data_IF_303750432810
#
_entry.id   IF_303750432810
#
_cell.length_a   1.000
_cell.length_b   1.000
_cell.length_c   1.000
_cell.angle_alpha   90.00
_cell.angle_beta   90.00
_cell.angle_gamma   90.00
#
_symmetry.space_group_name_H-M   'P 1'
#
loop_
_entity.id
_entity.type
_entity.pdbx_description
1 polymer ?
#
# COMPACT_ATOMS: atom_id res chain seq x y z
N UNK A 1 -17.30 33.18 33.11
CA UNK A 1 -17.75 31.41 32.51
C UNK A 1 -17.20 30.44 32.81
N UNK A 2 -18.43 29.66 33.89
CA UNK A 2 -17.80 28.32 34.56
C UNK A 2 -18.38 27.30 33.47
N UNK A 3 -17.36 26.37 33.24
CA UNK A 3 -17.74 24.75 32.98
C UNK A 3 -19.35 24.13 33.50
N UNK A 4 -20.03 23.85 32.93
CA UNK A 4 -21.19 23.17 33.91
C UNK A 4 -20.49 22.09 34.20
N UNK A 5 -19.67 21.15 33.38
CA UNK A 5 -19.34 20.04 33.48
C UNK A 5 -18.39 19.55 32.36
N UNK A 6 -17.39 18.29 32.64
CA UNK A 6 -16.29 17.61 32.17
C UNK A 6 -16.54 16.77 31.62
N UNK A 7 -18.23 16.27 32.18
CA UNK A 7 -18.29 14.44 32.23
C UNK A 7 -19.09 14.52 30.82
N UNK A 8 -19.49 15.11 29.93
CA UNK A 8 -20.11 15.10 28.34
C UNK A 8 -19.71 14.39 27.43
N UNK A 9 -19.93 12.90 26.99
CA UNK A 9 -19.80 12.16 26.34
C UNK A 9 -21.23 11.55 25.77
N UNK A 10 -21.04 11.46 24.14
CA UNK A 10 -21.96 10.87 23.95
C UNK A 10 -21.38 9.60 23.36
N UNK A 11 -22.42 8.25 23.92
CA UNK A 11 -22.38 6.73 23.70
C UNK A 11 -22.70 6.14 22.43
N UNK A 12 -22.81 7.12 21.65
CA UNK A 12 -23.20 6.65 19.74
C UNK A 12 -21.95 7.07 18.80
N UNK A 13 -21.30 8.48 19.75
CA UNK A 13 -20.17 8.98 18.67
C UNK A 13 -19.56 7.91 17.95
N UNK A 14 -18.68 6.96 18.64
CA UNK A 14 -17.90 5.81 18.24
C UNK A 14 -18.24 5.35 17.48
N UNK A 15 -19.50 4.79 17.30
CA UNK A 15 -19.78 3.84 16.16
C UNK A 15 -20.46 4.70 15.20
N UNK A 16 -21.09 5.85 15.30
CA UNK A 16 -21.61 6.62 14.00
C UNK A 16 -20.50 7.26 13.55
N UNK A 17 -19.06 7.78 14.22
CA UNK A 17 -17.96 8.17 13.66
C UNK A 17 -17.28 7.09 12.58
N UNK A 18 -16.96 5.96 13.55
CA UNK A 18 -16.35 4.57 12.60
C UNK A 18 -17.14 4.52 11.03
N UNK A 19 -18.47 4.52 11.07
CA UNK A 19 -19.53 4.28 9.92
C UNK A 19 -18.78 5.05 8.95
N UNK A 20 -18.92 6.54 9.56
CA UNK A 20 -18.89 7.77 8.65
C UNK A 20 -17.65 7.37 7.87
N UNK A 21 -16.09 7.28 8.38
CA UNK A 21 -14.87 7.25 7.78
C UNK A 21 -14.10 6.36 8.07
N UNK A 22 -14.22 4.97 9.02
CA UNK A 22 -13.18 3.77 8.18
C UNK A 22 -13.41 3.60 7.11
N UNK A 23 -12.12 3.12 7.00
CA UNK A 23 -11.76 2.28 5.40
C UNK A 23 -12.14 3.67 3.96
N UNK A 24 -12.14 4.60 4.74
CA UNK A 24 -12.38 5.59 3.44
C UNK A 24 -11.13 6.79 3.43
N UNK A 25 -10.73 6.88 2.52
CA UNK A 25 -9.65 8.00 2.44
C UNK A 25 -10.00 9.86 2.73
N UNK A 26 -11.47 9.41 2.69
CA UNK A 26 -11.97 11.33 3.27
C UNK A 26 -13.42 10.80 3.66
N UNK A 27 -13.82 11.58 4.88
CA UNK A 27 -15.26 11.54 5.32
C UNK A 27 -15.31 12.91 5.65
N UNK A 28 -16.88 13.33 6.02
CA UNK A 28 -17.06 14.65 6.76
C UNK A 28 -18.47 13.99 8.10
N UNK A 29 -17.77 14.97 9.39
CA UNK A 29 -18.39 14.53 10.23
C UNK A 29 -19.51 16.04 10.45
N UNK A 30 -20.58 15.75 10.79
CA UNK A 30 -21.50 17.06 11.19
C UNK A 30 -21.82 16.73 12.70
N UNK A 31 -21.20 17.58 13.51
CA UNK A 31 -21.27 17.98 14.95
C UNK A 31 -22.94 18.57 15.22
N UNK A 32 -23.60 17.41 15.03
CA UNK A 32 -25.47 18.02 15.39
C UNK A 32 -25.75 17.08 15.98
N UNK A 33 -26.91 17.77 17.50
CA UNK A 33 -27.66 17.22 18.47
C UNK A 33 -28.49 15.70 17.44
N UNK A 34 -29.01 15.87 16.51
CA UNK A 34 -29.60 14.80 15.47
C UNK A 34 -28.64 14.15 15.50
N UNK A 35 -27.21 13.76 14.60
CA UNK A 35 -27.02 13.04 14.79
C UNK A 35 -26.29 12.22 15.71
N UNK A 36 -25.96 13.01 17.01
CA UNK A 36 -24.88 12.38 17.86
C UNK A 36 -26.02 12.41 19.27
N UNK A 37 -26.88 12.93 19.61
CA UNK A 37 -27.49 13.12 20.71
C UNK A 37 -27.37 13.96 21.49
N UNK A 38 -28.26 14.64 22.02
CA UNK A 38 -27.64 15.70 23.42
C UNK A 38 -27.05 15.13 24.10
N UNK A 39 -25.74 15.18 24.44
CA UNK A 39 -25.17 14.33 25.77
C UNK A 39 -25.13 15.48 26.71
N UNK A 40 -24.96 16.55 26.82
CA UNK A 40 -25.16 17.49 27.95
C UNK A 40 -25.96 18.73 27.65
N UNK A 41 -27.00 18.73 28.13
CA UNK A 41 -28.02 19.98 27.61
C UNK A 41 -27.44 21.79 28.07
N UNK A 42 -27.82 22.47 27.54
CA UNK A 42 -27.03 23.69 27.56
C UNK A 42 -25.43 23.87 27.63
N UNK A 43 -25.07 22.98 27.34
CA UNK A 43 -23.37 23.01 27.18
C UNK A 43 -22.95 22.87 25.68
N UNK A 44 -22.44 23.76 24.92
CA UNK A 44 -21.44 23.48 24.12
C UNK A 44 -20.54 22.54 23.97
N UNK A 45 -20.82 22.17 22.61
CA UNK A 45 -20.04 20.61 22.34
C UNK A 45 -18.91 20.19 21.15
N UNK A 46 -18.00 19.42 21.00
CA UNK A 46 -17.03 18.79 19.83
C UNK A 46 -17.06 17.46 19.78
N UNK A 47 -16.70 17.80 18.35
CA UNK A 47 -16.18 16.30 18.12
C UNK A 47 -14.78 16.15 18.71
N UNK A 48 -14.01 15.23 19.23
CA UNK A 48 -12.83 15.17 19.30
C UNK A 48 -12.78 13.77 18.70
N UNK A 49 -11.87 13.26 17.71
CA UNK A 49 -11.82 12.14 16.84
C UNK A 49 -10.06 11.85 16.84
N UNK A 50 -9.37 10.72 17.16
CA UNK A 50 -8.11 10.00 17.37
C UNK A 50 -8.36 9.22 16.14
N UNK A 51 -7.51 9.19 15.00
CA UNK A 51 -7.64 8.59 13.84
C UNK A 51 -5.93 8.25 13.30
N UNK A 52 -5.83 7.20 12.65
CA UNK A 52 -4.48 6.86 11.74
C UNK A 52 -5.11 6.45 10.27
N UNK A 53 -4.22 6.77 9.63
CA UNK A 53 -4.39 6.00 8.12
C UNK A 53 -3.66 5.15 8.38
N UNK A 54 -3.94 3.82 8.70
CA UNK A 54 -3.27 2.69 7.45
C UNK A 54 -2.90 2.64 6.41
N UNK A 55 -1.28 2.69 6.55
CA UNK A 55 -0.89 2.10 5.23
C UNK A 55 -1.24 1.35 4.16
N UNK A 56 -1.74 2.01 3.56
CA UNK A 56 -2.13 0.43 2.50
C UNK A 56 -0.52 -0.11 2.16
N UNK A 57 -0.32 -0.89 2.90
CA UNK A 57 1.16 -1.61 2.79
C UNK A 57 1.26 -2.35 0.85
N UNK A 58 1.85 -1.47 -0.02
CA UNK A 58 2.32 -1.87 -0.88
C UNK A 58 3.75 -2.29 -0.29
N UNK A 59 3.87 -3.97 -0.71
CA UNK A 59 4.67 -5.09 -0.52
C UNK A 59 5.78 -4.44 -1.84
N UNK A 60 7.13 -4.77 -1.37
CA UNK A 60 8.46 -4.72 -2.16
C UNK A 60 8.43 -5.94 -2.39
N UNK A 61 9.10 -6.90 -3.67
CA UNK A 61 9.47 -7.56 -3.70
C UNK A 61 10.65 -7.42 -4.40
N UNK A 62 12.19 -7.66 -4.47
CA UNK A 62 13.17 -7.36 -5.26
C UNK A 62 14.22 -8.99 -5.68
N UNK A 63 14.50 -8.68 -6.83
CA UNK A 63 15.07 -9.99 -7.06
C UNK A 63 16.44 -9.43 -8.16
N UNK A 64 17.60 -9.48 -7.74
CA UNK A 64 18.98 -8.95 -8.81
C UNK A 64 19.02 -10.16 -10.09
N UNK A 65 19.88 -10.00 -10.98
CA UNK A 65 19.26 -9.76 -11.96
C UNK A 65 20.44 -12.18 -12.11
N UNK A 66 20.04 -12.86 -13.08
CA UNK A 66 20.47 -14.13 -12.62
C UNK A 66 19.93 -14.71 -11.47
N UNK A 67 19.41 -14.31 -10.82
CA UNK A 67 18.75 -15.12 -9.18
C UNK A 67 17.32 -15.33 -9.65
N UNK A 68 16.91 -16.46 -9.07
CA UNK A 68 15.41 -16.91 -9.30
C UNK A 68 14.75 -16.89 -7.16
N UNK A 69 13.60 -16.30 -7.41
CA UNK A 69 12.97 -15.94 -6.44
C UNK A 69 11.46 -16.55 -6.46
N UNK A 70 10.86 -16.37 -5.40
CA UNK A 70 9.47 -16.82 -4.90
C UNK A 70 8.82 -15.53 -4.29
N UNK A 71 7.69 -14.60 -4.73
CA UNK A 71 6.77 -14.10 -4.31
C UNK A 71 5.86 -14.77 -3.53
N UNK A 72 5.21 -14.50 -2.49
CA UNK A 72 4.00 -15.15 -1.83
C UNK A 72 3.33 -14.29 -0.48
N UNK A 73 2.19 -14.47 -1.13
CA UNK A 73 0.92 -13.54 0.29
C UNK A 73 0.51 -15.16 1.37
N UNK A 74 0.46 -14.49 2.48
CA UNK A 74 0.20 -15.33 3.67
C UNK A 74 -1.28 -15.95 3.09
N UNK A 75 -1.13 -16.84 3.81
CA UNK A 75 -2.39 -18.22 3.48
C UNK A 75 -3.84 -17.61 3.97
N UNK A 76 -4.84 -18.02 2.01
CA UNK A 76 -5.72 -17.28 2.75
C UNK A 76 -5.48 -16.15 1.52
N UNK A 77 -4.60 -15.32 1.20
CA UNK A 77 -4.39 -14.53 0.34
C UNK A 77 -4.31 -14.37 -1.38
N UNK A 78 -4.32 -13.95 -2.07
CA UNK A 78 -3.60 -13.45 -3.23
C UNK A 78 -3.01 -12.23 -3.60
N UNK A 79 -1.96 -12.65 -4.71
CA UNK A 79 -0.97 -11.21 -4.96
C UNK A 79 -1.65 -10.63 -6.25
N UNK A 80 -2.37 -9.31 -5.53
CA UNK A 80 -2.17 -8.18 -6.64
C UNK A 80 -1.19 -7.14 -6.68
N UNK A 81 -0.70 -7.59 -8.50
CA UNK A 81 0.77 -6.91 -8.81
C UNK A 81 0.05 -5.06 -8.80
N UNK A 82 0.49 -4.18 -8.31
CA UNK A 82 0.67 -2.58 -8.76
C UNK A 82 1.46 -2.10 -9.76
N UNK A 83 2.69 -2.69 -9.70
CA UNK A 83 3.64 -2.00 -10.64
C UNK A 83 4.31 -3.41 -10.51
N UNK A 84 5.59 -3.71 -11.59
CA UNK A 84 6.40 -4.63 -11.82
C UNK A 84 7.53 -3.87 -13.31
N UNK A 85 8.85 -4.22 -12.83
CA UNK A 85 9.43 -3.91 -13.60
C UNK A 85 10.82 -4.77 -13.64
N UNK A 86 11.64 -5.36 -14.76
CA UNK A 86 12.87 -5.75 -15.00
C UNK A 86 13.52 -4.65 -15.66
N UNK A 87 14.54 -4.42 -14.85
CA UNK A 87 15.57 -2.86 -15.44
C UNK A 87 16.20 -2.71 -14.22
N UNK A 88 16.60 -1.15 -13.86
CA UNK A 88 17.36 -0.27 -13.02
C UNK A 88 16.75 0.73 -12.52
N UNK A 89 16.14 1.00 -11.60
CA UNK A 89 15.80 2.87 -10.95
C UNK A 89 16.33 3.13 -9.96
N UNK A 90 16.98 2.66 -9.36
CA UNK A 90 18.30 2.73 -8.37
C UNK A 90 19.50 2.28 -8.17
N UNK A 91 20.65 3.15 -7.78
CA UNK A 91 21.96 2.29 -7.09
C UNK A 91 22.13 1.46 -6.23
N UNK A 92 21.04 2.11 -5.05
CA UNK A 92 21.70 1.19 -3.86
C UNK A 92 20.69 -0.02 -3.65
N UNK A 93 19.93 -0.40 -4.55
CA UNK A 93 19.20 -2.04 -4.89
C UNK A 93 20.05 -2.91 -5.86
N UNK A 94 19.70 -4.14 -5.36
CA UNK A 94 21.47 -4.78 -6.17
C UNK A 94 22.76 -4.20 -6.95
N UNK A 95 23.28 -3.89 -5.81
CA UNK A 95 24.90 -2.81 -5.48
C UNK A 95 25.68 -4.04 -6.55
N UNK A 96 26.06 -3.30 -7.88
CA UNK A 96 26.89 -4.02 -8.71
C UNK A 96 27.84 -2.88 -9.04
N UNK A 97 29.20 -3.22 -9.36
CA UNK A 97 30.17 -2.33 -10.57
C UNK A 97 29.62 -1.86 -12.14
N UNK A 98 28.74 -2.67 -12.59
CA UNK A 98 28.20 -2.76 -13.82
C UNK A 98 26.60 -1.88 -13.52
N UNK A 99 26.82 -0.54 -13.41
CA UNK A 99 25.66 0.43 -13.24
C UNK A 99 25.71 1.92 -14.61
N UNK A 100 25.29 1.39 -15.66
CA UNK A 100 25.69 3.00 -16.24
C UNK A 100 24.44 4.09 -16.60
N UNK A 101 22.88 3.17 -15.81
CA UNK A 101 21.89 4.07 -15.75
C UNK A 101 21.04 3.50 -14.69
N UNK A 102 19.70 4.44 -14.22
CA UNK A 102 19.20 4.13 -13.45
C UNK A 102 17.62 4.55 -14.39
N UNK A 103 17.50 4.85 -15.20
CA UNK A 103 16.46 4.87 -16.08
C UNK A 103 16.06 3.59 -16.80
N UNK A 104 15.90 2.43 -16.67
CA UNK A 104 15.94 1.43 -17.24
C UNK A 104 14.85 0.88 -17.29
N UNK A 105 14.17 0.67 -17.93
CA UNK A 105 12.27 -0.05 -17.83
C UNK A 105 12.31 -1.39 -19.27
N UNK A 106 12.02 -2.57 -18.55
CA UNK A 106 11.76 -3.25 -20.00
C UNK A 106 10.32 -3.01 -20.19
N UNK A 107 9.69 -2.81 -21.49
CA UNK A 107 8.31 -2.66 -21.84
C UNK A 107 7.64 -4.05 -21.85
N UNK A 108 8.31 -5.26 -21.28
CA UNK A 108 7.87 -6.66 -21.22
C UNK A 108 7.39 -7.11 -20.30
N UNK A 109 8.26 -6.58 -19.01
CA UNK A 109 8.38 -6.80 -17.95
C UNK A 109 7.25 -7.19 -16.61
N UNK A 110 6.34 -5.79 -17.12
CA UNK A 110 4.97 -5.43 -16.45
C UNK A 110 3.87 -6.55 -16.50
N UNK A 111 3.48 -7.06 -17.89
CA UNK A 111 2.81 -8.02 -18.26
C UNK A 111 3.12 -9.66 -18.37
N UNK A 112 4.40 -9.90 -18.21
CA UNK A 112 4.99 -11.36 -17.89
C UNK A 112 4.68 -11.29 -16.17
N UNK A 113 5.41 -10.29 -15.39
CA UNK A 113 5.40 -10.61 -13.94
C UNK A 113 3.67 -11.11 -13.81
N UNK A 114 2.91 -9.84 -14.44
CA UNK A 114 1.75 -9.99 -13.93
C UNK A 114 0.57 -11.04 -14.45
N UNK A 115 0.57 -11.76 -15.23
CA UNK A 115 0.55 -13.29 -16.01
C UNK A 115 1.29 -14.35 -14.77
N UNK A 116 2.31 -14.57 -14.54
CA UNK A 116 3.10 -15.12 -13.64
C UNK A 116 2.51 -14.87 -12.33
N UNK A 117 1.93 -14.27 -11.71
CA UNK A 117 1.70 -13.92 -10.11
C UNK A 117 0.27 -13.61 -9.97
N UNK A 118 -0.16 -12.56 -10.79
CA UNK A 118 -1.34 -11.85 -10.21
C UNK A 118 -2.37 -12.92 -9.95
N UNK A 119 -3.48 -12.47 -9.07
CA UNK A 119 -4.64 -13.90 -8.69
C UNK A 119 -3.78 -14.89 -8.23
N UNK A 120 -2.59 -15.42 -7.94
CA UNK A 120 -1.80 -15.91 -7.04
C UNK A 120 -1.67 -16.16 -5.58
N UNK A 121 -1.85 -17.01 -4.98
CA UNK A 121 -1.37 -16.99 -3.68
C UNK A 121 0.47 -17.32 -3.75
N UNK A 122 1.41 -17.65 -4.71
CA UNK A 122 2.78 -17.60 -4.89
C UNK A 122 3.14 -17.88 -6.12
N UNK A 123 3.98 -17.46 -6.56
CA UNK A 123 5.03 -17.03 -8.37
C UNK A 123 6.15 -17.31 -7.90
N UNK A 124 6.75 -18.19 -8.79
CA UNK A 124 8.65 -17.80 -8.85
C UNK A 124 8.59 -16.88 -10.01
N UNK A 125 9.78 -16.19 -9.94
CA UNK A 125 10.57 -15.03 -10.78
C UNK A 125 11.85 -15.83 -11.54
N UNK A 126 12.22 -15.23 -12.35
CA UNK A 126 13.71 -15.64 -13.21
C UNK A 126 13.78 -14.40 -13.08
N UNK A 127 14.95 -13.49 -13.26
CA UNK A 127 15.57 -12.18 -13.09
C UNK A 127 16.20 -12.15 -14.25
N UNK A 128 16.11 -13.05 -15.68
CA UNK A 128 16.95 -12.71 -16.79
C UNK A 128 16.08 -12.94 -17.92
N UNK A 129 17.64 -11.74 -18.65
CA UNK A 129 17.60 -11.56 -20.03
C UNK A 129 16.63 -12.49 -20.77
N UNK A 130 16.59 -13.59 -20.66
CA UNK A 130 16.07 -14.60 -21.73
C UNK A 130 14.24 -14.49 -21.69
N UNK A 131 14.06 -14.52 -20.25
CA UNK A 131 12.81 -14.13 -20.01
C UNK A 131 11.82 -12.60 -20.29
N UNK A 132 12.67 -11.16 -20.28
CA UNK A 132 12.16 -9.96 -19.86
C UNK A 132 12.79 -8.96 -21.59
N UNK A 133 14.08 -10.10 -22.18
CA UNK A 133 14.86 -9.16 -22.88
C UNK A 133 15.65 -8.09 -21.93
N UNK A 134 16.67 -7.39 -22.58
CA UNK A 134 17.82 -6.62 -22.08
C UNK A 134 17.62 -5.27 -22.28
N UNK A 135 16.48 -4.23 -21.38
CA UNK A 135 16.42 -3.51 -21.86
C UNK A 135 17.48 -1.97 -21.39
N UNK A 136 18.27 -2.67 -21.13
CA UNK A 136 19.67 -1.49 -20.87
C UNK A 136 21.21 -2.41 -20.93
N UNK A 137 21.25 -3.20 -22.32
CA UNK A 137 23.20 -3.20 -22.54
C UNK A 137 23.91 -2.76 -21.30
N UNK A 138 24.85 -3.43 -20.53
CA UNK A 138 26.15 -3.40 -19.82
C UNK A 138 25.56 -2.72 -18.44
N UNK A 139 24.53 -2.76 -18.17
CA UNK A 139 23.44 -2.55 -16.45
C UNK A 139 23.12 -3.28 -15.61
N UNK A 140 23.64 -4.04 -14.91
CA UNK A 140 23.23 -4.58 -14.15
C UNK A 140 21.69 -4.48 -13.66
N UNK A 141 20.93 -5.43 -13.85
CA UNK A 141 19.25 -5.24 -13.56
C UNK A 141 18.85 -5.94 -12.30
N UNK A 142 17.59 -5.70 -11.99
CA UNK A 142 16.85 -6.52 -10.52
C UNK A 142 14.77 -6.66 -11.53
N UNK A 143 14.63 -7.13 -11.28
CA UNK A 143 13.16 -7.25 -10.77
C UNK A 143 12.29 -6.56 -9.79
N UNK A 144 11.40 -5.65 -9.81
CA UNK A 144 10.99 -5.10 -8.46
C UNK A 144 9.49 -5.45 -8.83
N UNK A 145 8.82 -5.62 -7.65
CA UNK A 145 7.45 -5.43 -8.06
C UNK A 145 6.65 -5.24 -6.73
N UNK A 146 6.00 -4.09 -6.94
CA UNK A 146 5.19 -3.82 -6.12
C UNK A 146 3.63 -4.49 -5.83
N UNK A 147 2.87 -4.40 -4.85
CA UNK A 147 2.08 -5.67 -5.08
C UNK A 147 1.45 -5.45 -3.26
N UNK A 148 0.21 -6.06 -3.32
CA UNK A 148 -0.63 -6.49 -2.41
C UNK A 148 -1.33 -7.71 -2.13
N UNK A 149 -1.22 -8.15 -0.47
CA UNK A 149 -1.72 -9.52 -0.68
C UNK A 149 -3.07 -9.12 0.22
N UNK A 150 -4.24 -9.41 -0.73
CA UNK A 150 -5.64 -9.02 -0.56
C UNK A 150 -6.31 -10.55 -0.29
#
# INVERSE_FOLDING_TARGET
>A
NSIKTTCCYSRKSKILIRKACHGKNKCALNARNSVYGDPCYGTYKYIEVLYHCEKSYVDVFRLCENRQGTLRCPKGKVIVVAYANYGRTAKGVCRHNSIKTTRCYSRKSKILIRKACHGKNKCALNARNSVYGDPCYGTYKYIEVLYHCV
#
